data_IF_199524950337
#
_entry.id   IF_199524950337
#
_cell.length_a   1.000
_cell.length_b   1.000
_cell.length_c   1.000
_cell.angle_alpha   90.00
_cell.angle_beta   90.00
_cell.angle_gamma   90.00
#
_symmetry.space_group_name_H-M   'P 1'
#
loop_
_entity.id
_entity.type
_entity.pdbx_description
1 polymer ?
#
# COMPACT_ATOMS: atom_id res chain seq x y z
N UNK A 1 -9.40 17.10 20.49
CA UNK A 1 -9.49 15.85 19.55
C UNK A 1 -9.00 16.37 18.14
N UNK A 2 -7.44 16.33 17.96
CA UNK A 2 -7.02 16.45 16.11
C UNK A 2 -7.72 15.13 15.09
N UNK A 3 -8.04 15.30 14.70
CA UNK A 3 -8.89 14.52 13.61
C UNK A 3 -7.97 14.00 12.55
N UNK A 4 -7.55 13.12 12.71
CA UNK A 4 -6.42 12.38 11.48
C UNK A 4 -6.23 12.83 9.95
N UNK A 5 -7.91 12.30 9.79
CA UNK A 5 -8.46 12.48 8.81
C UNK A 5 -9.77 12.60 8.66
N UNK A 6 -10.60 13.50 7.16
CA UNK A 6 -11.84 13.35 7.69
C UNK A 6 -12.52 12.48 6.51
N UNK A 7 -13.50 11.98 6.45
CA UNK A 7 -14.31 11.00 5.46
C UNK A 7 -13.77 11.82 3.54
N UNK A 8 -14.48 12.91 3.34
CA UNK A 8 -14.06 13.80 2.51
C UNK A 8 -12.63 13.81 1.97
N UNK A 9 -11.43 14.22 2.80
CA UNK A 9 -10.42 14.13 2.28
C UNK A 9 -9.52 12.41 2.28
N UNK A 10 -10.14 11.57 2.62
CA UNK A 10 -10.46 9.87 2.02
C UNK A 10 -10.67 10.01 0.90
N UNK A 11 -11.88 10.48 0.55
CA UNK A 11 -12.59 10.01 -0.75
C UNK A 11 -11.98 10.84 -1.77
N UNK A 12 -11.23 11.93 -1.62
CA UNK A 12 -10.15 12.74 -2.16
C UNK A 12 -9.38 12.21 -2.69
N UNK A 13 -8.37 11.58 -2.25
CA UNK A 13 -7.05 10.61 -1.85
C UNK A 13 -7.81 9.41 -3.04
N UNK A 14 -8.62 8.64 -2.77
CA UNK A 14 -9.03 7.81 -3.14
C UNK A 14 -9.34 7.50 -4.84
N UNK A 15 -10.00 8.77 -5.39
CA UNK A 15 -10.47 9.27 -6.40
C UNK A 15 -8.92 9.82 -7.24
N UNK A 16 -8.27 10.38 -6.12
CA UNK A 16 -6.76 10.78 -7.36
C UNK A 16 -5.72 9.64 -7.24
N UNK A 17 -5.74 8.90 -6.21
CA UNK A 17 -4.69 7.87 -6.02
C UNK A 17 -4.28 7.19 -7.43
N UNK A 18 -5.19 6.96 -8.40
CA UNK A 18 -4.84 6.15 -9.58
C UNK A 18 -4.97 6.97 -11.25
N UNK A 19 -4.98 8.71 -10.55
CA UNK A 19 -4.66 9.37 -11.53
C UNK A 19 -3.64 9.28 -12.33
N UNK A 20 -3.29 9.60 -13.85
CA UNK A 20 -2.15 9.73 -14.41
C UNK A 20 -1.45 11.60 -14.66
N UNK A 21 -2.56 12.18 -13.81
CA UNK A 21 -2.55 13.78 -14.02
C UNK A 21 -1.80 13.75 -12.98
N UNK A 22 -0.79 14.70 -13.16
CA UNK A 22 0.61 15.83 -12.56
C UNK A 22 -0.10 16.41 -11.38
N UNK A 23 -0.87 17.25 -11.45
CA UNK A 23 -0.94 17.83 -10.38
C UNK A 23 -2.54 16.98 -9.46
N UNK A 24 -3.49 16.27 -10.16
CA UNK A 24 -4.09 15.31 -9.20
C UNK A 24 -3.19 14.55 -8.70
N UNK A 25 -1.84 14.28 -8.60
CA UNK A 25 -1.00 13.14 -7.91
C UNK A 25 -0.13 13.69 -6.94
N UNK A 26 -0.30 14.98 -6.91
CA UNK A 26 0.60 16.36 -5.97
C UNK A 26 -0.18 16.56 -5.20
N UNK A 27 -1.54 16.59 -5.67
CA UNK A 27 -2.86 17.41 -4.40
C UNK A 27 -2.89 15.81 -3.71
N UNK A 28 -2.99 14.82 -4.15
CA UNK A 28 -3.69 13.52 -3.08
C UNK A 28 -1.96 13.51 -2.28
N UNK A 29 -0.76 13.88 -2.72
CA UNK A 29 0.25 13.50 -2.02
C UNK A 29 0.10 14.61 -0.83
N UNK A 30 0.00 15.74 -0.89
CA UNK A 30 -0.17 16.95 -0.24
C UNK A 30 -1.30 16.36 1.23
N UNK A 31 -2.70 15.76 0.52
CA UNK A 31 -2.94 15.29 1.82
C UNK A 31 -2.84 14.59 2.50
N UNK A 32 -2.16 13.71 2.16
CA UNK A 32 -1.23 12.39 2.77
C UNK A 32 -0.27 13.22 3.52
N UNK A 33 0.43 14.51 3.23
CA UNK A 33 1.29 14.94 4.20
C UNK A 33 0.67 15.62 4.94
N UNK A 34 -0.90 16.13 5.05
CA UNK A 34 -1.63 17.03 5.97
C UNK A 34 -1.72 15.68 6.95
N UNK A 35 -2.03 14.66 6.85
CA UNK A 35 -2.81 13.49 7.67
C UNK A 35 -1.21 13.15 8.36
N UNK A 36 -0.12 12.99 7.69
CA UNK A 36 1.00 12.84 8.54
C UNK A 36 1.42 13.87 9.70
N UNK A 37 1.48 15.03 9.18
CA UNK A 37 1.12 16.10 10.56
C UNK A 37 0.32 16.44 11.54
N UNK A 38 -0.83 15.52 11.08
CA UNK A 38 -1.76 15.65 11.94
C UNK A 38 -1.64 14.23 13.52
N UNK A 39 -1.11 13.00 12.68
CA UNK A 39 -1.03 11.63 13.17
C UNK A 39 0.18 11.42 13.26
N UNK A 40 1.31 12.25 13.20
CA UNK A 40 2.68 11.75 13.18
C UNK A 40 2.72 10.74 12.63
N UNK A 41 3.64 9.66 13.90
CA UNK A 41 4.04 8.07 14.14
C UNK A 41 2.65 7.43 13.94
N UNK A 42 1.29 7.63 14.31
CA UNK A 42 0.07 7.21 14.03
C UNK A 42 -0.38 7.01 12.64
N UNK A 43 0.28 7.39 11.84
CA UNK A 43 -0.22 7.36 10.09
C UNK A 43 -0.25 6.17 10.04
N UNK A 44 -1.45 5.60 9.40
CA UNK A 44 -1.80 3.94 9.17
C UNK A 44 -0.73 3.88 7.80
N UNK A 45 0.16 2.69 7.63
CA UNK A 45 1.42 2.44 7.44
C UNK A 45 0.90 1.99 5.45
N UNK A 46 -0.24 2.57 5.01
CA UNK A 46 -0.67 2.32 3.64
C UNK A 46 -0.79 3.61 3.08
N UNK A 47 -0.92 4.71 3.55
CA UNK A 47 -1.04 5.77 3.84
C UNK A 47 0.56 6.15 3.08
N UNK A 48 1.32 6.02 4.09
CA UNK A 48 2.99 5.82 4.58
C UNK A 48 3.39 5.87 2.76
N UNK A 49 3.09 4.45 2.23
CA UNK A 49 3.41 3.65 1.26
C UNK A 49 2.92 4.57 0.49
N UNK A 50 1.41 4.58 0.38
CA UNK A 50 1.00 5.66 -0.93
C UNK A 50 1.41 7.06 -1.68
N UNK A 51 2.00 7.66 -0.03
CA UNK A 51 2.78 8.62 -0.44
C UNK A 51 3.77 8.77 -0.94
N UNK A 52 4.65 7.64 -0.46
CA UNK A 52 6.13 7.48 -1.34
C UNK A 52 6.10 6.80 -2.53
N UNK A 53 5.15 5.61 -2.98
CA UNK A 53 5.07 5.74 -4.53
C UNK A 53 4.27 6.99 -5.45
N UNK A 54 3.60 7.43 -4.44
CA UNK A 54 3.08 8.35 -5.39
C UNK A 54 4.21 9.91 -5.67
N UNK A 55 4.58 9.91 -4.84
CA UNK A 55 6.29 11.04 -4.54
C UNK A 55 7.35 10.44 -6.09
N UNK A 56 7.20 8.65 -6.37
CA UNK A 56 8.19 8.67 -6.96
C UNK A 56 7.34 8.66 -8.44
N UNK A 57 6.36 8.51 -8.58
CA UNK A 57 5.84 8.59 -9.94
C UNK A 57 5.75 10.46 -10.39
N UNK A 58 5.62 11.32 -9.50
CA UNK A 58 5.68 12.28 -9.38
C UNK A 58 7.29 13.24 -10.34
N UNK A 59 7.90 12.49 -9.37
CA UNK A 59 9.38 12.74 -9.94
C UNK A 59 9.93 12.29 -10.94
N UNK A 60 9.58 11.17 -11.23
CA UNK A 60 9.61 10.45 -12.70
C UNK A 60 8.99 11.62 -14.02
N UNK A 61 7.62 11.82 -13.53
CA UNK A 61 7.09 12.61 -14.27
C UNK A 61 7.57 13.71 -14.61
N UNK A 62 7.90 14.85 -13.86
CA UNK A 62 8.91 15.70 -13.99
C UNK A 62 9.74 16.05 -14.66
N UNK A 63 10.79 15.02 -14.28
CA UNK A 63 12.63 14.88 -15.05
C UNK A 63 12.26 14.39 -16.70
N UNK A 64 10.66 13.27 -16.71
CA UNK A 64 10.76 13.02 -18.26
C UNK A 64 10.20 14.26 -18.99
N UNK A 65 9.00 15.03 -18.18
CA UNK A 65 8.80 16.21 -18.92
C UNK A 65 10.26 17.34 -19.34
N UNK A 66 10.59 17.60 -18.07
CA UNK A 66 12.06 18.16 -18.22
C UNK A 66 12.78 18.02 -19.51
N UNK A 67 13.40 16.47 -19.58
CA UNK A 67 14.08 15.90 -20.32
C UNK A 67 13.44 15.94 -22.46
N UNK A 68 11.97 16.27 -21.89
CA UNK A 68 11.65 16.65 -23.21
C UNK A 68 11.25 17.67 -23.58
N UNK A 69 11.82 18.82 -22.87
CA UNK A 69 11.80 20.40 -23.01
C UNK A 69 13.80 20.57 -23.87
N UNK A 70 14.51 20.32 -22.71
CA UNK A 70 15.85 20.43 -23.06
C UNK A 70 16.56 19.59 -24.12
N UNK A 71 15.88 18.97 -24.07
CA UNK A 71 16.55 17.32 -24.93
C UNK A 71 18.27 17.06 -24.56
N UNK A 72 18.22 17.39 -23.14
CA UNK A 72 19.67 16.97 -22.45
C UNK A 72 18.94 15.24 -21.89
N UNK A 73 19.97 14.70 -21.84
CA UNK A 73 20.14 13.59 -20.89
C UNK A 73 20.86 13.70 -18.99
N UNK A 74 20.21 13.95 -18.47
CA UNK A 74 20.35 14.11 -16.83
C UNK A 74 20.42 13.01 -16.47
N UNK A 75 21.75 11.95 -16.46
CA UNK A 75 22.20 11.33 -15.65
C UNK A 75 22.30 11.19 -14.37
N UNK A 76 22.11 12.21 -13.24
CA UNK A 76 21.86 12.46 -11.92
C UNK A 76 20.48 12.38 -11.75
N UNK A 77 19.76 12.83 -12.58
CA UNK A 77 17.84 13.19 -12.61
C UNK A 77 17.70 11.30 -12.73
N UNK A 78 18.13 10.44 -13.45
CA UNK A 78 17.64 9.23 -14.00
C UNK A 78 17.87 8.47 -12.77
N UNK A 79 19.59 8.88 -12.27
CA UNK A 79 19.65 7.82 -10.65
C UNK A 79 19.14 8.12 -9.91
N UNK A 80 18.79 9.74 -9.34
CA UNK A 80 18.03 9.69 -8.05
C UNK A 80 16.68 8.96 -8.30
N UNK A 81 15.92 9.22 -9.53
CA UNK A 81 14.34 8.70 -9.68
C UNK A 81 14.56 6.58 -9.24
N UNK A 82 15.62 6.20 -9.72
CA UNK A 82 16.29 4.84 -9.39
C UNK A 82 16.16 4.80 -8.05
N UNK A 83 16.90 5.66 -6.90
CA UNK A 83 16.87 5.47 -5.91
C UNK A 83 15.68 5.10 -4.82
N UNK A 84 14.42 6.72 -5.47
CA UNK A 84 13.50 7.12 -4.72
C UNK A 84 12.02 5.88 -5.10
N UNK A 85 12.47 5.20 -6.61
CA UNK A 85 11.82 3.78 -6.83
C UNK A 85 12.04 2.98 -6.31
N UNK A 86 13.37 2.54 -5.85
CA UNK A 86 14.05 1.43 -5.18
C UNK A 86 13.34 1.30 -3.33
N UNK A 87 13.30 2.91 -2.81
CA UNK A 87 13.29 3.38 -1.91
C UNK A 87 11.57 3.11 -1.45
N UNK A 88 10.76 3.19 -2.35
CA UNK A 88 9.16 3.04 -2.37
C UNK A 88 9.00 1.61 -2.77
N UNK A 89 9.83 0.79 -3.10
CA UNK A 89 9.80 -0.73 -3.51
C UNK A 89 10.29 -1.65 -2.13
N UNK A 90 11.26 -1.34 -1.65
CA UNK A 90 11.96 -1.65 -0.33
C UNK A 90 11.10 -1.53 0.56
N UNK A 91 10.41 -0.14 1.04
CA UNK A 91 9.44 -0.17 1.77
C UNK A 91 8.44 -0.19 1.99
N UNK A 92 7.55 -0.80 0.54
CA UNK A 92 6.08 -1.42 0.48
C UNK A 92 6.74 -3.08 0.92
N UNK A 93 7.89 -3.62 0.46
CA UNK A 93 8.19 -5.06 0.55
C UNK A 93 8.08 -5.50 1.62
N UNK A 94 8.71 -4.35 2.44
CA UNK A 94 8.87 -4.88 4.07
C UNK A 94 7.60 -4.69 4.85
N UNK A 95 7.15 -3.51 4.82
CA UNK A 95 5.76 -3.19 5.45
C UNK A 95 4.44 -4.93 5.04
N UNK A 96 4.65 -5.31 3.97
CA UNK A 96 4.27 -6.48 3.79
C UNK A 96 4.99 -7.94 4.40
N UNK A 97 5.57 -8.05 4.87
CA UNK A 97 6.75 -8.59 5.29
C UNK A 97 5.91 -8.51 6.98
N UNK A 98 6.54 -7.52 6.93
CA UNK A 98 5.94 -7.45 8.45
C UNK A 98 4.33 -7.70 8.55
N UNK A 99 3.72 -7.29 8.52
CA UNK A 99 2.28 -7.97 8.20
C UNK A 99 2.10 -9.61 8.57
N UNK A 100 2.83 -10.13 7.27
CA UNK A 100 2.46 -11.71 7.78
C UNK A 100 3.33 -11.90 8.86
N UNK A 101 4.33 -11.06 9.27
CA UNK A 101 5.17 -11.70 10.54
C UNK A 101 4.24 -11.41 11.56
N UNK A 102 3.57 -10.56 12.15
CA UNK A 102 2.63 -10.47 12.65
C UNK A 102 1.51 -11.20 13.14
N UNK A 103 0.77 -11.53 11.83
CA UNK A 103 -0.22 -12.78 12.01
C UNK A 103 -0.10 -13.57 11.92
N UNK A 104 1.03 -14.08 12.07
CA UNK A 104 1.91 -15.56 12.46
C UNK A 104 3.04 -15.99 13.40
N UNK A 105 2.76 -14.95 14.54
CA UNK A 105 3.73 -14.62 15.19
C UNK A 105 4.17 -15.94 15.88
N UNK A 106 4.50 -17.14 15.69
CA UNK A 106 4.75 -18.34 16.20
C UNK A 106 5.51 -19.24 15.20
N UNK A 107 5.54 -18.31 13.74
CA UNK A 107 6.33 -19.11 12.39
C UNK A 107 7.33 -18.17 12.25
N UNK A 108 8.51 -18.33 12.01
CA UNK A 108 9.53 -17.59 11.93
C UNK A 108 9.62 -17.86 10.07
N UNK A 109 8.98 -16.72 8.92
CA UNK A 109 9.41 -16.92 7.93
C UNK A 109 10.37 -16.29 7.12
N UNK A 110 10.96 -16.61 6.29
CA UNK A 110 11.43 -15.43 5.42
C UNK A 110 10.28 -14.87 4.45
N UNK A 111 11.33 -13.25 4.44
CA UNK A 111 10.54 -12.60 3.53
C UNK A 111 9.76 -13.10 2.12
N UNK A 112 10.50 -14.05 1.41
CA UNK A 112 9.82 -14.49 0.06
C UNK A 112 8.72 -15.34 0.55
N UNK A 113 8.48 -16.22 1.76
CA UNK A 113 7.47 -17.38 2.36
C UNK A 113 6.45 -15.97 2.90
N UNK A 114 6.74 -15.00 3.11
CA UNK A 114 6.24 -13.98 4.21
C UNK A 114 5.15 -13.39 3.34
N UNK A 115 5.93 -12.67 1.74
CA UNK A 115 5.18 -12.28 1.04
C UNK A 115 4.52 -12.47 -0.12
N UNK A 116 4.90 -13.86 -0.33
CA UNK A 116 4.36 -14.93 -1.26
C UNK A 116 2.63 -15.23 -0.73
N UNK A 117 2.61 -14.97 1.00
CA UNK A 117 1.38 -15.26 1.40
C UNK A 117 -0.05 -14.20 0.95
N UNK A 118 0.67 -12.66 0.41
CA UNK A 118 0.29 -11.43 0.06
C UNK A 118 -0.02 -11.65 -1.27
N UNK A 119 0.27 -12.94 -1.90
CA UNK A 119 0.24 -12.94 -3.62
C UNK A 119 1.41 -11.64 -4.53
N UNK A 120 2.32 -11.56 -3.58
CA UNK A 120 3.78 -10.62 -4.17
C UNK A 120 4.08 -11.41 -5.07
N UNK A 121 4.11 -11.52 -5.88
CA UNK A 121 5.07 -12.20 -7.07
C UNK A 121 6.93 -12.09 -6.97
N UNK A 122 7.31 -13.44 -7.03
CA UNK A 122 8.78 -13.31 -7.00
C UNK A 122 9.74 -12.09 -7.48
N UNK A 123 9.38 -11.93 -8.28
CA UNK A 123 10.05 -11.01 -9.05
C UNK A 123 10.25 -9.21 -8.87
N UNK A 124 8.92 -8.96 -7.90
CA UNK A 124 8.96 -7.79 -7.24
C UNK A 124 9.75 -7.96 -5.83
N UNK A 125 9.77 -9.18 -5.40
CA UNK A 125 10.77 -9.57 -4.16
C UNK A 125 12.57 -9.40 -4.39
N UNK A 126 12.59 -9.80 -5.89
CA UNK A 126 13.71 -9.84 -6.30
C UNK A 126 14.33 -8.17 -6.46
N UNK A 127 13.32 -7.45 -6.92
CA UNK A 127 13.61 -6.07 -7.35
C UNK A 127 14.18 -5.27 -6.01
N UNK A 128 13.31 -5.61 -4.74
CA UNK A 128 13.45 -5.44 -3.34
C UNK A 128 15.30 -5.84 -3.21
N UNK A 129 15.44 -7.06 -3.44
CA UNK A 129 16.89 -7.76 -2.97
C UNK A 129 17.77 -7.58 -4.02
N UNK A 130 17.68 -6.72 -5.13
CA UNK A 130 18.86 -6.09 -5.95
C UNK A 130 18.90 -4.74 -5.19
N UNK A 131 17.62 -3.81 -4.95
CA UNK A 131 17.91 -2.57 -4.62
C UNK A 131 18.94 -2.62 -3.42
N UNK A 132 18.66 -3.53 -2.47
CA UNK A 132 19.35 -3.36 -1.22
C UNK A 132 20.53 -3.92 -1.10
N UNK A 133 20.94 -5.09 -1.72
CA UNK A 133 22.07 -6.05 -1.82
C UNK A 133 23.00 -5.75 -2.68
N UNK A 134 22.66 -5.98 -3.97
CA UNK A 134 23.19 -5.82 -5.27
C UNK A 134 23.04 -4.38 -6.48
N UNK A 135 23.12 -4.61 -7.17
CA UNK A 135 23.14 -3.74 -8.45
C UNK A 135 21.24 -3.00 -8.14
N UNK A 136 21.78 -1.39 -8.24
CA UNK A 136 20.08 -0.89 -8.39
C UNK A 136 19.57 -1.43 -9.69
N UNK A 137 18.30 -1.58 -9.63
CA UNK A 137 17.41 -2.14 -11.00
C UNK A 137 17.69 -0.87 -11.74
N UNK A 138 17.16 -1.06 -13.17
CA UNK A 138 16.75 0.19 -14.23
C UNK A 138 15.76 0.20 -13.96
N UNK A 139 15.23 1.70 -14.61
CA UNK A 139 14.43 2.36 -14.29
C UNK A 139 12.98 1.96 -14.56
N UNK A 140 13.17 1.04 -15.97
CA UNK A 140 12.04 0.38 -16.48
C UNK A 140 11.21 -1.14 -15.15
N UNK A 141 12.24 -1.77 -15.03
CA UNK A 141 11.83 -2.49 -13.64
C UNK A 141 11.52 -1.91 -12.79
N UNK A 142 12.15 -0.82 -12.16
CA UNK A 142 11.55 -0.14 -10.45
C UNK A 142 9.89 0.54 -11.29
N UNK A 143 9.87 0.91 -11.98
CA UNK A 143 8.59 1.74 -12.65
C UNK A 143 7.55 0.30 -12.49
N UNK A 144 7.90 -0.57 -13.58
CA UNK A 144 6.84 -1.33 -13.42
C UNK A 144 7.10 -2.32 -11.87
N UNK A 145 7.79 -2.21 -10.74
CA UNK A 145 7.34 -3.06 -9.54
C UNK A 145 6.80 -2.00 -8.76
N UNK A 146 7.07 -0.90 -9.09
CA UNK A 146 6.03 0.51 -8.16
C UNK A 146 4.69 0.65 -8.55
N UNK A 147 4.42 0.05 -9.77
CA UNK A 147 3.26 0.08 -10.39
C UNK A 147 2.29 -0.62 -10.14
N UNK A 148 2.98 -2.36 -9.81
CA UNK A 148 2.90 -3.65 -9.17
C UNK A 148 2.12 -2.85 -7.75
N UNK A 149 3.31 -2.48 -7.12
CA UNK A 149 3.25 -2.17 -5.32
C UNK A 149 1.33 -0.82 -5.71
N UNK A 150 1.48 -0.49 -6.30
CA UNK A 150 0.34 1.24 -6.35
C UNK A 150 -1.02 0.10 -6.77
N UNK A 151 -0.88 -0.68 -7.48
CA UNK A 151 -2.27 -1.62 -7.75
C UNK A 151 -2.78 -2.42 -6.44
N UNK A 152 -1.43 -3.15 -6.23
CA UNK A 152 -2.32 -3.87 -4.92
C UNK A 152 -2.43 -2.80 -3.32
N UNK A 153 -1.79 -1.81 -3.44
CA UNK A 153 -2.38 -1.10 -2.50
C UNK A 153 -3.76 -0.73 -2.92
N UNK A 154 -4.01 -0.19 -4.15
CA UNK A 154 -5.60 0.08 -4.72
C UNK A 154 -6.37 -0.91 -4.04
N UNK A 155 -6.30 -2.19 -4.70
CA UNK A 155 -6.79 -3.51 -4.47
C UNK A 155 -7.14 -3.86 -2.64
N UNK A 156 -6.01 -3.65 -1.81
CA UNK A 156 -6.16 -4.41 -0.78
C UNK A 156 -6.43 -3.10 0.53
N UNK A 157 -6.54 -1.65 -0.24
CA UNK A 157 -6.94 -0.91 0.74
C UNK A 157 -7.97 0.22 0.34
N UNK A 158 -7.08 0.38 -0.63
CA UNK A 158 -8.02 2.05 -1.26
C UNK A 158 -9.37 1.75 -1.11
N UNK A 159 -9.67 0.27 -2.12
CA UNK A 159 -10.86 -0.06 -2.38
C UNK A 159 -12.13 -0.42 -1.73
N UNK A 160 -10.95 -1.12 -0.21
CA UNK A 160 -12.40 -1.37 1.33
C UNK A 160 -12.62 -0.36 1.64
N UNK A 161 -14.12 -0.42 2.13
CA UNK A 161 -14.37 0.42 3.10
C UNK A 161 -13.36 1.53 4.06
N UNK A 162 -13.84 2.43 4.92
CA UNK A 162 -12.67 3.17 5.31
C UNK A 162 -12.58 2.46 6.92
N UNK A 163 -13.43 2.18 7.19
CA UNK A 163 -12.92 1.25 8.54
C UNK A 163 -12.17 0.05 8.41
N UNK A 164 -12.53 -0.74 7.51
CA UNK A 164 -11.88 -2.23 7.09
C UNK A 164 -10.47 -1.45 6.72
N UNK A 165 -10.08 -0.65 5.60
CA UNK A 165 -8.83 -0.11 5.20
C UNK A 165 -8.15 0.55 6.49
N UNK A 166 -8.44 1.43 7.74
CA UNK A 166 -7.82 1.59 8.69
C UNK A 166 -7.76 0.86 9.37
N UNK A 167 -8.61 -0.29 10.26
CA UNK A 167 -8.76 -1.33 11.13
C UNK A 167 -7.35 -2.57 10.59
N UNK A 168 -6.85 -2.37 9.51
CA UNK A 168 -5.37 -3.08 9.36
C UNK A 168 -4.21 -2.47 9.55
N UNK A 169 -4.51 -1.37 10.48
CA UNK A 169 -3.21 -0.55 11.05
C UNK A 169 -2.68 -0.14 12.28
N UNK A 170 -4.47 -0.46 13.13
CA UNK A 170 -4.77 -0.10 14.49
C UNK A 170 -5.06 -1.39 15.54
N UNK A 171 -4.05 -2.15 16.22
CA UNK A 171 -4.08 -3.14 17.03
C UNK A 171 -4.45 -4.51 16.93
N UNK A 172 -3.80 -5.51 16.63
CA UNK A 172 -4.32 -7.15 16.58
C UNK A 172 -5.68 -7.51 17.39
N UNK A 173 -5.89 -6.63 18.82
CA UNK A 173 -6.95 -7.00 19.26
C UNK A 173 -8.21 -7.16 18.63
N UNK A 174 -8.07 -5.80 17.62
CA UNK A 174 -9.30 -5.35 16.97
C UNK A 174 -9.55 -6.04 15.59
N UNK A 175 -8.98 -6.34 15.40
CA UNK A 175 -8.69 -7.19 14.06
C UNK A 175 -8.95 -8.72 14.27
N UNK A 176 -8.89 -9.31 15.45
CA UNK A 176 -9.25 -10.54 15.88
C UNK A 176 -10.13 -10.23 16.69
N UNK A 177 -11.02 -9.30 17.06
CA UNK A 177 -12.61 -9.03 17.43
C UNK A 177 -13.37 -8.85 16.08
N UNK A 178 -12.42 -8.53 15.30
CA UNK A 178 -13.32 -8.59 13.84
C UNK A 178 -13.90 -9.76 13.42
N UNK A 179 -12.53 -10.60 13.16
CA UNK A 179 -12.31 -11.93 12.51
C UNK A 179 -13.57 -12.52 13.42
N UNK A 180 -13.42 -12.99 14.78
CA UNK A 180 -14.23 -13.37 15.71
C UNK A 180 -15.95 -13.09 15.23
N UNK A 181 -16.07 -11.94 15.55
CA UNK A 181 -17.81 -11.04 14.50
C UNK A 181 -18.33 -11.86 13.26
N UNK A 182 -17.17 -11.84 12.26
CA UNK A 182 -17.23 -12.44 11.39
C UNK A 182 -17.99 -13.78 11.63
N UNK A 183 -16.89 -14.33 11.83
CA UNK A 183 -17.20 -16.44 12.55
C UNK A 183 -18.40 -16.27 12.92
N UNK A 184 -18.59 -15.54 14.07
CA UNK A 184 -19.97 -15.37 14.34
C UNK A 184 -21.24 -15.66 13.98
N UNK A 185 -21.23 -13.98 12.88
CA UNK A 185 -22.51 -13.94 12.48
C UNK A 185 -22.48 -15.22 11.00
N UNK A 186 -21.51 -15.76 10.53
CA UNK A 186 -21.40 -16.71 9.80
C UNK A 186 -22.42 -18.35 10.26
N UNK A 187 -21.74 -18.40 11.39
CA UNK A 187 -22.78 -19.57 12.62
C UNK A 187 -24.19 -18.89 12.84
N UNK A 188 -24.57 -17.96 13.52
CA UNK A 188 -25.82 -17.39 13.38
C UNK A 188 -26.85 -17.30 11.81
N UNK A 189 -26.06 -17.07 10.83
CA UNK A 189 -26.25 -17.23 9.66
C UNK A 189 -27.15 -18.81 9.51
N UNK A 190 -26.42 -19.78 9.60
CA UNK A 190 -26.21 -20.77 9.48
C UNK A 190 -26.92 -21.73 10.20
N UNK A 191 -27.20 -21.49 11.46
CA UNK A 191 -27.98 -21.90 12.20
C UNK A 191 -29.23 -21.07 11.96
N UNK A 192 -30.08 -20.25 11.65
CA UNK A 192 -30.80 -19.63 11.43
C UNK A 192 -31.40 -20.26 10.07
N UNK A 193 -30.38 -20.91 8.99
CA UNK A 193 -30.85 -21.31 8.05
C UNK A 193 -31.34 -23.27 8.25
N UNK A 194 -30.35 -23.32 9.41
CA UNK A 194 -30.34 -24.95 9.66
C UNK A 194 -31.83 -24.87 10.35
N UNK A 195 -32.37 -23.76 11.36
CA UNK A 195 -34.06 -23.90 11.92
C UNK A 195 -34.79 -23.88 10.97
N UNK A 196 -34.38 -23.30 9.99
CA UNK A 196 -35.86 -22.68 8.88
C UNK A 196 -36.00 -24.06 7.95
N UNK A 197 -34.90 -24.53 7.47
CA UNK A 197 -34.84 -25.81 7.13
C UNK A 197 -35.54 -27.17 7.80
N UNK A 198 -35.54 -26.97 8.88
CA UNK A 198 -35.93 -28.09 9.97
C UNK A 198 -37.76 -27.73 10.52
N UNK A 199 -37.70 -26.49 10.51
CA UNK A 199 -39.52 -26.03 10.29
C UNK A 199 -40.51 -26.67 9.12
N UNK A 200 -39.75 -26.98 8.12
CA UNK A 200 -40.33 -27.10 6.89
C UNK A 200 -40.62 -28.77 6.80
N UNK A 201 -40.39 -29.50 7.61
CA UNK A 201 -40.74 -30.42 7.20
C UNK A 201 -41.58 -31.68 8.46
#
# INVERSE_FOLDING_TARGET
MIVGYTTSEWLKVKSLYRSDDLAELRYAVAILQVWRIRMGNSMHVAAEMSELILSAIIADKESTALSAATSDSDWLSTFNQRLLYSAAVIRFVNYLNELCQQKQPARTMSIKQAVSMMNVPSWVVEVRHQATHQHLPSLNILRTATNWCRDWLWSNHWQKPIDEAVLYNDNDEDMHQLITIYDQIELLINDFIRDRMNSLN
#
